data_IF_363450634013
#
_entry.id   IF_363450634013
#
_cell.length_a   1.000
_cell.length_b   1.000
_cell.length_c   1.000
_cell.angle_alpha   90.00
_cell.angle_beta   90.00
_cell.angle_gamma   90.00
#
_symmetry.space_group_name_H-M   'P 1'
#
loop_
_entity.id
_entity.type
_entity.pdbx_description
1 polymer ?
#
# COMPACT_ATOMS: atom_id res chain seq x y z
N UNK A 1 -28.37 -12.31 -14.75
CA UNK A 1 -26.99 -13.55 -13.57
C UNK A 1 -27.00 -12.49 -12.61
N UNK A 2 -26.77 -13.23 -11.75
CA UNK A 2 -26.50 -12.68 -10.40
C UNK A 2 -24.83 -12.80 -10.23
N UNK A 3 -24.45 -11.62 -10.23
CA UNK A 3 -22.83 -10.79 -10.07
C UNK A 3 -22.18 -11.78 -8.54
N UNK A 4 -21.98 -13.21 -8.61
CA UNK A 4 -21.13 -13.43 -7.71
C UNK A 4 -19.64 -12.38 -7.24
N UNK A 5 -20.28 -11.58 -6.10
CA UNK A 5 -18.73 -10.88 -5.29
C UNK A 5 -18.22 -11.62 -5.11
N UNK A 6 -16.29 -12.19 -5.60
CA UNK A 6 -15.81 -12.62 -4.32
C UNK A 6 -15.39 -11.82 -3.62
N UNK A 7 -15.32 -12.57 -2.56
CA UNK A 7 -15.63 -12.62 -0.99
C UNK A 7 -14.21 -12.44 -0.69
N UNK A 8 -14.07 -11.45 -0.30
CA UNK A 8 -12.51 -10.95 -0.38
C UNK A 8 -12.16 -11.90 1.59
N UNK A 9 -11.24 -13.03 1.36
CA UNK A 9 -10.36 -13.29 2.35
C UNK A 9 -9.77 -12.56 2.65
N UNK A 10 -10.14 -12.03 4.25
CA UNK A 10 -8.73 -11.46 4.55
C UNK A 10 -7.89 -12.23 5.55
N UNK A 11 -6.87 -12.16 4.96
CA UNK A 11 -5.67 -13.35 5.11
C UNK A 11 -5.20 -12.27 6.40
N UNK A 12 -4.83 -12.94 7.70
CA UNK A 12 -4.63 -12.65 8.82
C UNK A 12 -2.94 -12.81 8.83
N UNK A 13 -2.46 -13.30 7.84
CA UNK A 13 -0.83 -13.74 7.72
C UNK A 13 -0.35 -13.03 6.35
N UNK A 14 -0.74 -11.69 6.37
CA UNK A 14 -0.24 -11.22 5.04
C UNK A 14 1.26 -10.81 4.94
N UNK A 15 1.90 -11.20 5.41
CA UNK A 15 3.28 -11.41 5.16
C UNK A 15 4.01 -12.40 5.95
N UNK A 16 5.44 -12.00 5.64
CA UNK A 16 6.65 -12.88 6.36
C UNK A 16 7.02 -11.80 7.44
N UNK A 17 6.61 -10.70 7.74
CA UNK A 17 6.40 -9.65 8.48
C UNK A 17 6.39 -10.32 10.07
N UNK A 18 7.48 -11.35 10.92
CA UNK A 18 7.77 -11.16 11.85
C UNK A 18 7.79 -9.92 12.74
N UNK A 19 6.33 -10.15 13.80
CA UNK A 19 7.15 -8.21 14.34
C UNK A 19 6.68 -9.16 15.85
N UNK A 20 8.11 -9.47 16.73
CA UNK A 20 8.19 -10.04 18.28
C UNK A 20 7.49 -9.08 19.28
N UNK A 21 6.33 -8.65 18.89
CA UNK A 21 5.51 -7.69 19.55
C UNK A 21 6.59 -6.01 19.87
N UNK A 22 7.60 -5.72 18.59
CA UNK A 22 8.20 -4.36 18.72
C UNK A 22 7.26 -3.69 17.60
N UNK A 23 7.89 -2.45 17.26
CA UNK A 23 7.61 -2.26 16.18
C UNK A 23 8.57 -1.86 15.06
N UNK A 24 8.04 -2.45 13.56
CA UNK A 24 9.39 -2.46 12.49
C UNK A 24 9.24 -1.07 12.09
N UNK A 25 10.65 -0.54 12.17
CA UNK A 25 11.05 0.99 11.43
C UNK A 25 10.63 0.77 9.97
N UNK A 26 10.59 2.05 9.41
CA UNK A 26 10.14 2.12 8.06
C UNK A 26 11.29 1.90 7.15
N UNK A 27 12.51 1.92 7.78
CA UNK A 27 13.65 1.92 7.17
C UNK A 27 13.36 -0.19 6.75
N UNK A 28 13.24 -0.84 7.79
CA UNK A 28 13.22 -1.99 7.41
C UNK A 28 11.61 -2.49 6.93
N UNK A 29 10.78 -1.99 6.71
CA UNK A 29 9.50 -2.33 6.26
C UNK A 29 9.25 -1.96 4.79
N UNK A 30 9.99 -0.76 4.45
CA UNK A 30 9.63 -0.53 3.20
C UNK A 30 10.38 -1.91 1.91
N UNK A 31 11.67 -1.85 2.17
CA UNK A 31 12.81 -2.73 1.50
C UNK A 31 11.82 -3.51 1.32
N UNK A 32 11.18 -4.24 2.95
CA UNK A 32 10.76 -5.66 3.02
C UNK A 32 9.07 -5.66 2.11
N UNK A 33 8.41 -4.75 1.96
CA UNK A 33 7.54 -4.43 1.52
C UNK A 33 7.33 -4.49 0.09
N UNK A 34 8.27 -3.65 -0.52
CA UNK A 34 8.83 -3.64 -2.36
C UNK A 34 8.98 -5.38 -2.75
N UNK A 35 10.13 -6.17 -1.76
CA UNK A 35 10.12 -7.50 -2.12
C UNK A 35 8.86 -8.15 -1.72
N UNK A 36 8.33 -8.54 -1.36
CA UNK A 36 6.83 -8.78 -0.91
C UNK A 36 6.10 -8.75 -2.62
N UNK A 37 5.81 -7.33 -2.83
CA UNK A 37 5.18 -7.26 -4.32
C UNK A 37 5.80 -8.33 -5.53
N UNK A 38 7.22 -8.08 -5.37
CA UNK A 38 7.92 -8.75 -6.51
C UNK A 38 8.02 -10.35 -6.32
N UNK A 39 7.92 -10.70 -5.22
CA UNK A 39 7.20 -12.17 -5.01
C UNK A 39 5.54 -12.45 -5.40
N UNK A 40 5.03 -11.37 -5.59
CA UNK A 40 3.65 -11.64 -5.79
C UNK A 40 3.77 -11.47 -7.57
N UNK A 41 4.60 -11.28 -7.92
CA UNK A 41 4.47 -11.20 -9.49
C UNK A 41 4.20 -9.27 -10.21
N UNK A 42 4.19 -8.69 -9.20
CA UNK A 42 4.71 -7.20 -9.90
C UNK A 42 5.59 -6.45 -10.45
N UNK A 43 5.27 -5.82 -11.57
CA UNK A 43 6.41 -5.23 -12.58
C UNK A 43 7.38 -4.38 -11.53
N UNK A 44 8.57 -4.38 -11.35
CA UNK A 44 9.04 -3.39 -11.38
C UNK A 44 8.76 -1.78 -12.04
N UNK A 45 8.75 -0.34 -11.62
CA UNK A 45 8.39 0.82 -12.24
C UNK A 45 6.89 0.39 -12.74
N UNK A 46 5.77 -0.19 -12.21
CA UNK A 46 4.66 -0.04 -12.45
C UNK A 46 3.84 -0.86 -11.43
N UNK A 47 4.35 -0.17 -10.34
CA UNK A 47 3.97 -0.34 -9.04
C UNK A 47 3.70 1.10 -8.61
N UNK A 48 2.28 1.63 -7.73
CA UNK A 48 2.43 2.46 -7.93
C UNK A 48 1.53 2.38 -6.57
N UNK A 49 2.46 2.77 -5.00
CA UNK A 49 2.06 2.58 -4.01
C UNK A 49 0.63 3.35 -3.46
N UNK A 50 -0.06 3.21 -3.13
CA UNK A 50 -1.44 4.16 -2.19
C UNK A 50 -1.09 4.61 -0.62
N UNK A 51 -0.73 5.57 -0.38
CA UNK A 51 -1.00 6.10 1.13
C UNK A 51 -2.30 6.75 1.73
N UNK A 52 -2.33 6.66 2.69
CA UNK A 52 -3.46 7.61 3.64
C UNK A 52 -2.90 7.28 5.29
N UNK A 53 -2.02 7.82 5.51
CA UNK A 53 -1.36 8.38 6.85
C UNK A 53 -1.79 9.46 7.48
N UNK A 54 -1.35 9.63 8.91
CA UNK A 54 -2.28 10.96 9.04
C UNK A 54 -1.99 12.89 8.63
N UNK A 55 -2.39 13.79 9.28
CA UNK A 55 -1.75 15.28 8.66
C UNK A 55 -0.40 15.42 9.40
N UNK A 56 -0.08 14.87 10.21
CA UNK A 56 1.51 15.29 11.13
C UNK A 56 2.31 15.38 9.96
N UNK A 57 3.47 15.73 10.47
CA UNK A 57 4.62 16.02 9.54
C UNK A 57 5.35 15.39 9.54
N UNK A 58 5.59 14.25 10.76
CA UNK A 58 6.57 13.05 10.97
C UNK A 58 6.07 11.96 9.88
N UNK A 59 5.17 11.94 8.90
CA UNK A 59 5.28 11.25 7.72
C UNK A 59 6.17 11.32 6.27
N UNK A 60 7.06 12.33 6.59
CA UNK A 60 8.10 12.69 5.33
C UNK A 60 9.02 11.74 4.96
N UNK A 61 9.14 10.65 6.57
CA UNK A 61 10.27 9.91 6.46
C UNK A 61 9.43 8.64 5.52
N UNK A 62 8.12 8.41 5.85
CA UNK A 62 7.90 6.50 5.08
C UNK A 62 7.51 7.18 3.58
N UNK A 63 7.21 8.47 3.28
CA UNK A 63 6.82 8.63 2.36
C UNK A 63 8.45 8.48 1.19
N UNK A 64 9.22 9.28 1.76
CA UNK A 64 10.43 9.28 1.56
C UNK A 64 10.85 8.09 1.01
N UNK A 65 10.72 6.94 1.66
CA UNK A 65 11.27 5.40 1.76
C UNK A 65 10.47 5.06 0.81
N UNK A 66 9.34 5.34 0.64
CA UNK A 66 8.38 4.86 -0.31
C UNK A 66 8.88 5.37 -1.42
N UNK A 67 8.81 6.28 -1.83
CA UNK A 67 9.42 6.97 -3.31
C UNK A 67 11.00 6.12 -3.71
N UNK A 68 11.57 5.99 -2.92
CA UNK A 68 12.68 5.69 -2.88
C UNK A 68 12.62 4.38 -3.58
N UNK A 69 11.81 3.27 -2.73
CA UNK A 69 12.02 2.22 -3.53
C UNK A 69 11.12 1.49 -4.53
N UNK A 70 10.01 2.38 -4.84
CA UNK A 70 9.18 2.23 -5.53
C UNK A 70 9.64 2.84 -7.07
N UNK A 71 10.34 4.10 -7.08
CA UNK A 71 10.52 4.69 -8.21
C UNK A 71 9.41 5.66 -8.11
N UNK A 72 8.68 6.00 -7.50
CA UNK A 72 7.27 6.88 -7.70
C UNK A 72 6.73 7.47 -6.30
N UNK A 73 6.24 8.40 -6.38
CA UNK A 73 5.67 9.26 -5.27
C UNK A 73 4.13 8.36 -4.67
N UNK A 74 3.93 8.11 -3.94
CA UNK A 74 3.06 7.33 -3.43
C UNK A 74 1.00 8.34 -3.58
N UNK A 75 0.15 7.51 -4.21
CA UNK A 75 -0.75 7.96 -4.85
C UNK A 75 -1.49 9.04 -3.01
N UNK A 76 -1.81 9.71 -2.58
CA UNK A 76 -2.83 10.01 -1.77
C UNK A 76 -4.17 10.11 -1.54
N UNK A 77 -4.81 8.96 -0.82
CA UNK A 77 -5.73 8.61 -0.33
C UNK A 77 -6.29 9.05 0.98
N UNK A 78 -5.39 9.40 1.62
CA UNK A 78 -5.59 9.85 3.00
C UNK A 78 -5.89 11.25 3.34
N UNK A 79 -6.98 11.49 4.26
CA UNK A 79 -7.52 12.48 4.80
C UNK A 79 -7.31 12.74 6.03
N UNK A 80 -7.35 14.10 6.83
CA UNK A 80 -6.73 14.22 8.26
C UNK A 80 -6.84 13.23 8.83
N UNK A 81 -6.29 12.72 10.04
CA UNK A 81 -6.24 11.43 10.69
C UNK A 81 -5.91 9.65 10.09
N UNK A 82 -5.42 10.10 8.81
CA UNK A 82 -5.20 8.42 8.50
C UNK A 82 -6.31 8.14 7.45
N UNK A 83 -7.69 8.69 7.61
CA UNK A 83 -9.04 8.23 7.02
C UNK A 83 -8.81 7.73 5.60
N UNK A 84 -8.72 6.79 5.45
CA UNK A 84 -9.06 6.44 3.16
C UNK A 84 -10.26 6.80 2.84
N UNK A 85 -9.99 7.80 2.51
CA UNK A 85 -11.16 8.03 1.18
C UNK A 85 -11.37 7.47 0.51
N UNK A 86 -12.29 6.32 0.35
CA UNK A 86 -12.53 5.57 -0.38
C UNK A 86 -14.02 6.24 -1.89
N UNK A 87 -14.25 7.36 -0.79
CA UNK A 87 -15.46 7.43 -1.47
C UNK A 87 -14.77 8.43 -2.83
N UNK A 88 -13.60 9.29 -2.65
CA UNK A 88 -12.74 10.52 -3.86
C UNK A 88 -12.78 9.18 -5.15
N UNK A 89 -12.90 8.52 -5.54
CA UNK A 89 -12.40 7.48 -6.66
C UNK A 89 -13.70 6.74 -6.69
N UNK A 90 -14.62 7.24 -7.14
CA UNK A 90 -16.26 6.60 -7.33
C UNK A 90 -15.88 5.54 -8.65
N UNK A 91 -16.44 5.10 -9.95
CA UNK A 91 -16.62 4.45 -10.53
C UNK A 91 -15.57 4.15 -11.72
N UNK A 92 -14.53 4.55 -11.61
CA UNK A 92 -13.26 4.73 -11.98
C UNK A 92 -11.62 4.15 -11.60
N UNK A 93 -12.22 3.73 -10.21
CA UNK A 93 -11.03 3.11 -9.52
C UNK A 93 -10.85 1.94 -9.89
N UNK A 94 -10.39 2.20 -11.71
CA UNK A 94 -9.40 0.77 -12.16
C UNK A 94 -8.65 0.08 -11.88
N UNK A 95 -8.03 -0.36 -10.66
CA UNK A 95 -6.70 -0.67 -9.96
C UNK A 95 -6.51 -1.47 -11.35
N UNK A 96 -4.68 -0.82 -12.16
CA UNK A 96 -3.87 -1.62 -12.48
C UNK A 96 -4.46 -2.83 -13.25
N UNK A 97 -5.12 -3.23 -14.63
CA UNK A 97 -5.11 -4.74 -15.18
C UNK A 97 -3.80 -4.60 -14.99
N UNK A 98 -3.39 -6.33 -14.30
CA UNK A 98 -2.40 -7.09 -14.70
C UNK A 98 -3.20 -8.09 -15.96
N UNK A 99 -1.91 -7.27 -17.05
CA UNK A 99 -2.18 -7.93 -18.16
C UNK A 99 -1.19 -9.11 -18.14
#
# INVERSE_FOLDING_TARGET
MPHTYIQSKIIRSLAPFKVDHLAISYAEFVPKLYNLCMTLGFRKGMIMPSRAFCSDENQGWPIILLTKHFGTFPFNHGRVGGIVAIDRHGPHAHHAKTR
#
